data_IF_180244744541
#
_entry.id   IF_180244744541
#
_cell.length_a   1.000
_cell.length_b   1.000
_cell.length_c   1.000
_cell.angle_alpha   90.00
_cell.angle_beta   90.00
_cell.angle_gamma   90.00
#
_symmetry.space_group_name_H-M   'P 1'
#
loop_
_entity.id
_entity.type
_entity.pdbx_description
1 polymer ?
#
# COMPACT_ATOMS: atom_id res chain seq x y z
N UNK A 1 -0.86 9.03 17.06
CA UNK A 1 0.33 8.38 16.56
C UNK A 1 2.11 8.92 16.85
N UNK A 2 2.88 8.16 17.05
CA UNK A 2 4.49 8.67 16.83
C UNK A 2 4.40 8.67 15.74
N UNK A 3 5.05 9.83 14.76
CA UNK A 3 5.23 9.42 13.30
C UNK A 3 6.68 10.17 12.96
N UNK A 4 7.80 9.62 12.52
CA UNK A 4 9.02 9.67 11.85
C UNK A 4 9.23 11.46 11.31
N UNK A 5 8.29 12.06 10.48
CA UNK A 5 8.21 13.18 9.99
C UNK A 5 6.53 13.55 9.90
N UNK A 6 6.07 14.78 9.53
CA UNK A 6 5.34 15.02 9.08
C UNK A 6 5.88 16.53 7.93
N UNK A 7 5.54 16.57 6.69
CA UNK A 7 5.72 17.40 6.10
C UNK A 7 4.69 18.09 5.87
N UNK A 8 4.07 19.30 5.30
CA UNK A 8 3.03 20.51 5.17
C UNK A 8 3.34 21.17 3.85
N UNK A 9 2.92 20.79 2.72
CA UNK A 9 2.69 21.82 1.79
C UNK A 9 1.54 22.80 1.58
N UNK A 10 1.84 24.13 1.34
CA UNK A 10 0.91 24.93 1.55
C UNK A 10 0.48 25.35 -0.30
N UNK A 11 -0.26 25.08 -1.15
CA UNK A 11 -0.42 25.33 -2.77
C UNK A 11 -1.28 26.24 -2.65
N UNK A 12 -0.94 27.77 -3.64
CA UNK A 12 -1.38 28.66 -3.79
C UNK A 12 -2.68 28.16 -4.47
N UNK A 13 -3.84 29.26 -5.23
CA UNK A 13 -5.18 29.25 -6.19
C UNK A 13 -4.97 28.70 -7.71
N UNK A 14 -3.28 29.05 -7.97
CA UNK A 14 -2.43 28.54 -9.28
C UNK A 14 -2.39 27.01 -9.42
N UNK A 15 -2.40 26.08 -8.17
CA UNK A 15 -1.86 24.58 -7.40
C UNK A 15 -0.36 25.12 -8.23
N UNK A 16 0.76 26.24 -7.65
CA UNK A 16 2.12 26.41 -6.96
C UNK A 16 2.06 26.42 -5.84
N UNK A 17 3.06 25.78 -5.53
CA UNK A 17 3.97 25.34 -4.09
C UNK A 17 4.24 26.90 -3.86
N UNK A 18 3.57 27.68 -2.30
CA UNK A 18 3.93 28.52 -1.63
C UNK A 18 5.10 28.14 -0.98
N UNK A 19 4.55 27.05 0.42
CA UNK A 19 5.84 26.93 1.18
C UNK A 19 5.75 25.99 1.40
N UNK A 20 6.74 25.30 2.64
CA UNK A 20 6.87 23.88 2.73
C UNK A 20 7.31 23.94 3.98
N UNK A 21 6.36 23.39 5.00
CA UNK A 21 6.93 22.99 6.66
C UNK A 21 7.14 21.69 6.90
N UNK A 22 8.15 21.43 8.00
CA UNK A 22 8.65 20.15 8.30
C UNK A 22 8.53 19.97 9.60
N UNK A 23 8.15 18.80 9.91
CA UNK A 23 8.77 18.87 11.55
C UNK A 23 8.98 16.92 11.65
N UNK A 24 9.88 17.01 12.62
CA UNK A 24 10.63 15.81 12.57
C UNK A 24 9.91 14.52 14.17
N UNK A 25 9.81 13.88 14.11
CA UNK A 25 8.90 13.07 15.43
C UNK A 25 8.31 13.20 16.17
N UNK A 26 7.17 14.04 15.32
CA UNK A 26 5.87 14.14 15.68
C UNK A 26 5.02 13.25 16.60
N UNK A 27 4.37 13.54 17.18
CA UNK A 27 3.13 12.82 17.93
C UNK A 27 2.02 13.33 17.47
N UNK A 28 1.32 12.78 16.49
CA UNK A 28 -0.45 13.00 16.26
C UNK A 28 -1.32 12.43 17.00
N UNK A 29 -2.25 13.35 17.26
CA UNK A 29 -2.94 13.12 18.06
C UNK A 29 -4.15 14.52 17.78
N UNK A 30 -5.17 14.62 18.60
CA UNK A 30 -6.09 15.34 18.08
C UNK A 30 -6.09 17.42 18.51
N UNK A 31 -5.11 17.57 19.24
CA UNK A 31 -4.39 18.74 19.71
C UNK A 31 -3.15 18.86 19.40
N UNK A 32 -2.91 18.48 17.77
CA UNK A 32 -1.62 18.78 16.98
C UNK A 32 -1.77 19.70 16.31
N UNK A 33 -0.72 20.50 16.32
CA UNK A 33 -1.10 21.99 15.26
C UNK A 33 0.26 21.98 15.20
N UNK A 34 0.58 22.61 13.41
CA UNK A 34 1.15 22.79 12.73
C UNK A 34 1.01 24.55 12.74
N UNK A 35 2.13 25.24 12.91
CA UNK A 35 2.20 26.52 12.03
C UNK A 35 2.57 26.85 10.55
N UNK A 36 1.38 27.14 9.59
CA UNK A 36 2.54 26.94 8.16
C UNK A 36 2.28 28.40 8.13
N UNK A 37 3.21 29.81 7.90
CA UNK A 37 3.20 30.96 7.26
C UNK A 37 2.89 30.91 5.49
N UNK A 38 2.04 31.75 5.83
CA UNK A 38 1.59 31.96 4.32
C UNK A 38 0.95 33.27 3.96
N UNK A 39 1.34 33.91 2.69
CA UNK A 39 0.71 35.48 2.89
C UNK A 39 -0.49 35.24 2.50
N UNK A 40 -1.60 36.40 1.85
CA UNK A 40 -2.61 36.40 1.60
C UNK A 40 -3.19 35.67 0.67
N UNK A 41 -4.43 35.40 0.39
CA UNK A 41 -4.79 34.81 -0.69
C UNK A 41 -6.03 32.80 -0.86
N UNK A 42 -6.01 32.36 -1.64
CA UNK A 42 -6.53 30.86 -1.10
C UNK A 42 -5.05 29.92 -1.76
N UNK A 43 -5.73 29.10 -0.41
CA UNK A 43 -4.70 28.10 0.13
C UNK A 43 -5.00 26.20 0.09
N UNK A 44 -4.82 25.83 -0.24
CA UNK A 44 -4.59 24.11 0.00
C UNK A 44 -3.49 23.58 0.83
N UNK A 45 -3.68 22.85 1.53
CA UNK A 45 -2.74 22.47 2.52
C UNK A 45 -2.65 20.74 2.54
N UNK A 46 -1.74 20.09 2.00
CA UNK A 46 -1.34 18.91 2.21
C UNK A 46 -0.59 18.50 2.84
N UNK A 47 -0.55 17.56 3.96
CA UNK A 47 0.52 16.86 4.56
C UNK A 47 0.44 15.33 4.51
N UNK A 48 1.57 14.80 4.62
CA UNK A 48 2.47 14.21 4.59
C UNK A 48 2.93 13.45 5.57
N UNK A 49 2.98 12.24 5.91
CA UNK A 49 3.41 11.95 7.15
C UNK A 49 4.00 10.59 7.36
N UNK A 50 5.82 10.59 7.98
CA UNK A 50 6.07 9.03 7.94
C UNK A 50 7.19 8.47 6.73
N UNK A 51 7.00 9.24 5.93
CA UNK A 51 8.48 9.30 4.44
C UNK A 51 9.25 9.41 5.50
N UNK A 52 10.49 8.63 4.51
CA UNK A 52 11.69 8.05 4.96
C UNK A 52 12.46 8.32 3.87
N UNK A 53 14.01 7.53 4.35
CA UNK A 53 14.83 7.51 2.97
C UNK A 53 14.91 6.50 2.20
N UNK A 54 13.68 5.55 2.19
CA UNK A 54 12.90 4.57 1.49
C UNK A 54 12.01 5.01 -0.10
N UNK A 55 12.31 6.15 0.09
CA UNK A 55 11.79 7.10 -1.07
C UNK A 55 12.54 8.19 -1.41
N UNK A 56 12.00 8.27 -3.06
CA UNK A 56 12.62 9.19 -3.82
C UNK A 56 12.38 10.77 -3.15
N UNK A 57 13.15 11.57 -2.53
CA UNK A 57 12.79 12.78 -2.46
C UNK A 57 12.64 13.92 -3.68
N UNK A 58 11.90 14.36 -3.90
CA UNK A 58 12.30 15.24 -4.87
C UNK A 58 12.20 17.00 -4.64
N UNK A 59 13.28 17.61 -5.08
CA UNK A 59 13.35 19.43 -5.07
C UNK A 59 12.13 19.89 -5.17
N UNK A 60 11.71 20.81 -4.28
CA UNK A 60 11.03 21.91 -4.37
C UNK A 60 11.13 23.14 -4.16
N UNK A 61 10.61 23.97 -5.18
CA UNK A 61 10.86 25.21 -5.36
C UNK A 61 9.46 25.92 -5.03
N UNK A 62 9.39 27.04 -4.30
CA UNK A 62 8.72 27.76 -3.80
C UNK A 62 8.19 28.73 -5.26
N UNK A 63 7.16 28.90 -5.42
CA UNK A 63 6.58 29.65 -6.89
C UNK A 63 7.01 29.01 -8.10
N UNK A 64 7.73 28.08 -7.71
CA UNK A 64 7.54 26.82 -9.01
C UNK A 64 6.94 25.74 -9.05
N UNK A 65 7.19 24.71 -8.13
CA UNK A 65 6.51 23.59 -8.18
C UNK A 65 4.51 23.46 -8.19
N UNK A 66 4.86 22.65 -9.20
CA UNK A 66 3.02 22.51 -8.64
C UNK A 66 2.57 21.26 -7.79
N UNK A 67 1.13 20.96 -7.83
CA UNK A 67 0.78 19.48 -7.49
C UNK A 67 1.14 18.33 -8.52
N UNK A 68 1.13 19.05 -9.41
CA UNK A 68 1.20 17.97 -10.52
C UNK A 68 2.67 17.37 -10.70
N UNK A 69 3.71 18.27 -10.32
CA UNK A 69 5.23 18.09 -10.51
C UNK A 69 5.65 16.83 -9.00
N UNK A 70 4.84 16.98 -8.15
CA UNK A 70 5.19 16.43 -7.18
C UNK A 70 4.75 15.06 -6.57
N UNK A 71 6.02 13.80 -6.96
CA UNK A 71 5.64 12.67 -6.91
C UNK A 71 6.51 11.69 -6.04
N UNK A 72 6.03 11.08 -5.33
CA UNK A 72 7.01 10.04 -4.20
C UNK A 72 7.12 8.69 -5.12
N UNK A 73 8.26 8.34 -5.24
CA UNK A 73 8.56 7.36 -5.31
C UNK A 73 8.97 6.35 -4.22
N UNK A 74 8.86 4.89 -4.37
CA UNK A 74 9.29 3.70 -3.26
C UNK A 74 10.62 3.36 -4.37
N UNK A 75 11.71 3.96 -3.36
CA UNK A 75 12.83 3.33 -4.05
C UNK A 75 13.41 1.68 -4.38
N UNK A 76 13.87 1.06 -5.58
CA UNK A 76 13.76 -0.14 -6.15
C UNK A 76 15.40 -0.33 -7.03
N UNK A 77 15.34 -1.71 -6.83
CA UNK A 77 16.59 -2.29 -7.41
C UNK A 77 16.26 -3.40 -8.48
N UNK A 78 16.03 -3.60 -9.78
CA UNK A 78 15.51 -4.13 -10.64
C UNK A 78 14.50 -4.64 -10.43
N UNK A 79 13.71 -3.94 -10.74
CA UNK A 79 11.78 -3.97 -10.11
C UNK A 79 11.67 -4.68 -8.99
N UNK A 80 12.57 -4.81 -7.77
CA UNK A 80 12.49 -4.92 -6.48
C UNK A 80 12.45 -3.94 -6.16
N UNK A 81 10.88 -3.50 -5.00
CA UNK A 81 10.95 -2.38 -4.13
C UNK A 81 11.69 -2.75 -2.59
N UNK A 82 12.04 -1.65 -2.49
CA UNK A 82 12.83 -1.82 -0.81
C UNK A 82 11.71 -1.91 0.02
N UNK A 83 12.05 -3.33 0.67
CA UNK A 83 11.53 -3.52 1.94
C UNK A 83 10.93 -2.80 2.96
N UNK A 84 9.22 -2.40 2.86
CA UNK A 84 9.19 -1.50 3.85
C UNK A 84 8.84 -2.46 5.27
N UNK A 85 9.07 -2.12 6.73
CA UNK A 85 8.24 -2.48 7.76
C UNK A 85 7.16 -2.44 8.04
N UNK A 86 6.68 -3.04 8.86
CA UNK A 86 5.03 -3.57 9.19
C UNK A 86 4.83 -2.23 9.77
N UNK A 87 5.56 -1.81 10.97
CA UNK A 87 5.77 -0.15 11.72
C UNK A 87 5.98 0.92 10.67
N UNK A 88 6.44 0.93 9.33
CA UNK A 88 6.63 1.90 8.73
C UNK A 88 5.01 2.16 7.69
N UNK A 89 4.81 3.00 8.16
CA UNK A 89 3.52 3.76 7.99
C UNK A 89 3.44 5.12 7.24
N UNK A 90 2.53 5.31 5.66
CA UNK A 90 2.72 6.52 5.07
C UNK A 90 1.02 7.18 5.44
N UNK A 91 0.94 8.01 5.88
CA UNK A 91 -0.36 8.81 5.66
C UNK A 91 -0.24 10.18 4.67
N UNK A 92 -1.61 10.30 4.59
CA UNK A 92 -1.66 11.45 3.26
C UNK A 92 -2.89 12.44 3.40
N UNK A 93 -3.13 13.54 3.74
CA UNK A 93 -4.50 14.24 3.57
C UNK A 93 -4.50 15.57 2.97
N UNK A 94 -5.32 16.12 2.60
CA UNK A 94 -5.65 17.89 2.09
C UNK A 94 -6.66 18.57 2.73
N UNK A 95 -6.39 19.54 2.92
CA UNK A 95 -7.27 20.48 3.75
C UNK A 95 -8.52 21.40 2.60
N UNK A 96 -9.44 21.26 3.18
CA UNK A 96 -10.18 22.32 2.49
C UNK A 96 -9.86 23.88 2.01
N UNK A 97 -10.08 24.55 1.13
CA UNK A 97 -9.47 25.46 0.71
C UNK A 97 -9.75 26.36 1.86
N UNK A 98 -8.44 27.39 2.55
CA UNK A 98 -8.53 28.21 3.20
C UNK A 98 -8.08 29.68 2.40
N UNK A 99 -9.15 30.46 2.65
CA UNK A 99 -8.62 31.89 2.40
C UNK A 99 -8.18 33.08 3.76
N UNK A 100 -7.11 33.52 3.47
CA UNK A 100 -6.32 34.50 3.73
C UNK A 100 -6.82 36.17 2.98
N UNK A 101 -7.08 37.02 4.37
CA UNK A 101 -7.24 38.20 3.98
C UNK A 101 -6.06 39.29 3.93
N UNK A 102 -5.89 39.80 2.84
CA UNK A 102 -4.70 40.45 3.10
C UNK A 102 -4.32 41.23 4.72
N UNK A 103 -3.46 41.42 4.93
CA UNK A 103 -2.64 42.07 6.42
C UNK A 103 -2.72 43.30 6.17
N UNK A 104 -2.40 43.95 5.15
CA UNK A 104 -2.59 45.51 4.87
C UNK A 104 -3.58 45.86 5.28
N UNK A 105 -5.14 45.11 4.84
CA UNK A 105 -6.05 45.65 5.17
C UNK A 105 -7.42 45.30 6.17
N UNK A 106 -6.52 44.04 6.83
CA UNK A 106 -7.08 43.43 8.31
C UNK A 106 -6.07 43.32 9.34
N UNK A 107 -5.11 43.24 9.25
CA UNK A 107 -4.11 43.23 9.94
C UNK A 107 -3.44 41.57 9.79
N UNK A 108 -2.72 41.23 11.04
CA UNK A 108 -2.15 39.32 10.81
C UNK A 108 -3.00 38.81 11.54
N UNK A 109 -3.41 37.69 10.63
CA UNK A 109 -4.40 37.45 11.28
C UNK A 109 -4.11 35.13 11.08
N UNK A 110 -4.77 34.31 11.87
CA UNK A 110 -4.58 33.09 12.17
C UNK A 110 -5.30 32.62 11.19
N UNK A 111 -5.96 31.57 10.46
CA UNK A 111 -6.91 30.48 10.55
C UNK A 111 -6.92 29.42 10.81
N UNK A 112 -7.72 28.75 11.45
CA UNK A 112 -7.78 27.00 11.88
C UNK A 112 -8.06 26.26 10.39
N UNK A 113 -7.71 25.08 10.25
CA UNK A 113 -7.78 24.06 9.05
C UNK A 113 -7.69 22.88 9.33
N UNK A 114 -8.11 21.82 8.86
CA UNK A 114 -7.74 20.36 9.73
C UNK A 114 -7.42 19.69 8.53
N UNK A 115 -6.84 19.04 8.32
CA UNK A 115 -5.86 17.87 7.71
C UNK A 115 -6.26 16.87 7.81
N UNK A 116 -7.21 15.95 7.46
CA UNK A 116 -7.26 14.58 7.72
C UNK A 116 -6.53 13.55 6.87
N UNK A 117 -6.19 12.66 7.82
CA UNK A 117 -4.72 11.72 7.13
C UNK A 117 -5.42 10.21 6.84
N UNK A 118 -5.37 9.95 5.91
CA UNK A 118 -5.45 8.51 5.20
C UNK A 118 -4.27 7.78 5.23
N UNK A 119 -4.05 6.55 5.65
CA UNK A 119 -2.94 5.99 5.32
C UNK A 119 -2.77 5.38 3.76
N UNK A 120 -1.37 5.16 3.46
CA UNK A 120 -1.50 4.92 1.68
C UNK A 120 -0.36 3.51 2.06
N UNK A 121 -0.22 2.66 3.31
CA UNK A 121 0.46 1.80 2.69
C UNK A 121 -0.51 0.34 3.28
N UNK A 122 -0.21 -0.68 2.52
CA UNK A 122 -1.24 -1.88 3.04
C UNK A 122 -0.15 -2.55 3.65
N UNK A 123 -0.36 -3.63 4.08
CA UNK A 123 0.18 -5.02 5.26
C UNK A 123 -0.97 -6.15 4.48
N UNK A 124 -0.16 -7.14 3.74
CA UNK A 124 -0.59 -8.48 3.56
C UNK A 124 -0.21 -9.40 4.36
N UNK A 125 -0.80 -10.29 4.15
CA UNK A 125 -0.34 -11.95 5.28
C UNK A 125 -0.56 -12.69 4.71
N UNK A 126 -0.16 -13.78 3.54
CA UNK A 126 -0.19 -14.86 3.25
C UNK A 126 -0.28 -16.00 3.85
N UNK A 127 -0.90 -16.80 3.88
CA UNK A 127 -1.01 -18.50 4.75
C UNK A 127 -1.48 -19.10 3.90
N UNK A 128 -0.45 -20.22 3.43
CA UNK A 128 -0.75 -21.33 2.69
C UNK A 128 -0.69 -22.26 4.12
N UNK A 129 -1.77 -23.34 3.84
CA UNK A 129 -2.07 -24.84 4.42
C UNK A 129 -2.27 -25.51 3.32
N UNK A 130 -1.23 -26.87 3.65
CA UNK A 130 -1.49 -27.91 2.90
C UNK A 130 -2.34 -28.77 3.40
N UNK A 131 -3.60 -29.18 3.55
CA UNK A 131 -4.70 -30.36 4.05
C UNK A 131 -3.44 -31.45 4.46
N UNK A 132 -4.15 -32.11 5.46
CA UNK A 132 -3.33 -33.56 5.84
C UNK A 132 -2.82 -34.85 4.91
N UNK A 133 -3.41 -34.70 4.22
CA UNK A 133 -3.39 -35.76 2.74
C UNK A 133 -2.08 -35.10 2.04
N UNK A 134 -2.64 -34.25 1.52
CA UNK A 134 -1.56 -33.20 0.82
C UNK A 134 -0.25 -33.02 1.40
N UNK A 135 0.05 -32.63 2.59
CA UNK A 135 1.36 -32.29 3.82
C UNK A 135 2.04 -33.63 3.35
N UNK A 136 1.45 -34.62 2.76
CA UNK A 136 2.43 -35.92 2.82
C UNK A 136 3.51 -36.37 1.88
N UNK A 137 3.02 -35.05 0.69
CA UNK A 137 3.44 -34.83 -0.86
C UNK A 137 4.25 -33.93 -1.43
N UNK A 138 3.76 -32.64 -0.47
CA UNK A 138 4.61 -31.45 -0.68
C UNK A 138 4.60 -30.59 0.40
N UNK A 139 5.84 -29.93 0.16
CA UNK A 139 6.40 -29.39 1.48
C UNK A 139 6.29 -27.63 1.40
N UNK A 140 5.94 -26.92 2.29
CA UNK A 140 5.37 -25.91 2.34
C UNK A 140 6.71 -24.55 2.40
N UNK A 141 8.34 -25.24 2.57
CA UNK A 141 9.49 -24.77 1.94
C UNK A 141 9.54 -24.65 0.55
N UNK A 142 8.74 -25.61 -0.30
CA UNK A 142 9.62 -25.16 -1.50
C UNK A 142 8.22 -24.29 -2.60
N UNK A 143 7.11 -23.60 -2.39
CA UNK A 143 7.13 -22.69 -2.26
C UNK A 143 7.27 -21.52 -2.43
N UNK A 144 7.21 -21.02 -3.52
CA UNK A 144 7.42 -19.52 -3.94
C UNK A 144 5.94 -18.56 -3.94
N UNK A 145 6.10 -17.58 -2.84
CA UNK A 145 5.20 -16.31 -3.16
C UNK A 145 5.74 -15.10 -3.26
N UNK A 146 5.00 -14.58 -4.90
CA UNK A 146 5.69 -12.84 -5.63
C UNK A 146 4.30 -12.32 -5.02
N UNK A 147 4.62 -11.30 -5.24
CA UNK A 147 3.03 -10.27 -4.91
C UNK A 147 4.11 -8.60 -5.78
N UNK A 148 3.54 -8.92 -6.85
CA UNK A 148 3.69 -7.43 -7.28
C UNK A 148 2.36 -6.11 -7.71
N UNK A 149 3.41 -4.83 -7.54
CA UNK A 149 1.80 -3.99 -8.13
C UNK A 149 2.25 -2.82 -8.87
N UNK A 150 1.72 -2.13 -9.65
CA UNK A 150 1.82 -0.95 -10.08
C UNK A 150 1.55 0.42 -9.35
N UNK A 151 1.99 0.19 -7.97
CA UNK A 151 1.94 1.57 -7.16
C UNK A 151 2.93 1.83 -6.13
N UNK A 152 4.31 2.23 -6.93
CA UNK A 152 5.22 2.35 -6.66
C UNK A 152 5.20 3.97 -6.63
N UNK A 153 4.90 5.08 -7.37
CA UNK A 153 4.46 6.46 -7.38
C UNK A 153 3.15 6.73 -6.90
N UNK A 154 3.11 7.72 -5.86
CA UNK A 154 1.69 8.51 -5.80
C UNK A 154 2.13 10.00 -5.94
N UNK A 155 1.43 10.55 -6.42
CA UNK A 155 1.43 12.13 -6.55
C UNK A 155 0.87 12.48 -5.10
N UNK A 156 1.04 14.10 -4.82
CA UNK A 156 1.25 15.06 -3.76
C UNK A 156 -0.49 14.66 -3.14
N UNK A 157 -1.38 14.48 -4.28
CA UNK A 157 -2.85 14.83 -4.14
C UNK A 157 -3.43 13.11 -3.59
N UNK A 158 -1.86 12.55 -3.38
CA UNK A 158 -2.36 10.56 -2.86
C UNK A 158 -2.73 9.95 -4.44
N UNK A 159 -3.03 10.44 -5.40
CA UNK A 159 -3.65 9.68 -6.66
C UNK A 159 -1.85 9.28 -7.29
N UNK A 160 -2.43 8.28 -8.04
CA UNK A 160 -1.20 7.30 -8.98
C UNK A 160 -1.30 7.58 -10.29
N UNK A 161 -0.35 7.89 -11.27
CA UNK A 161 0.31 7.82 -12.52
C UNK A 161 -0.32 6.72 -12.79
N UNK A 162 -1.25 6.64 -14.14
CA UNK A 162 -1.36 5.37 -14.64
C UNK A 162 -0.09 4.81 -15.32
N UNK A 163 1.06 4.98 -15.50
CA UNK A 163 1.99 4.44 -16.48
C UNK A 163 3.24 4.02 -15.31
N UNK A 164 2.66 4.10 -14.07
CA UNK A 164 4.04 3.59 -12.86
C UNK A 164 4.17 2.31 -12.76
N UNK A 165 5.49 2.05 -12.92
CA UNK A 165 6.42 0.90 -13.49
C UNK A 165 5.73 -0.10 -12.31
N UNK A 166 5.50 -2.12 -12.71
CA UNK A 166 5.44 -2.84 -11.88
C UNK A 166 6.24 -3.19 -10.82
N UNK A 167 6.52 -3.19 -9.46
CA UNK A 167 7.70 -3.53 -8.48
C UNK A 167 6.85 -4.83 -8.07
N UNK A 168 8.05 -5.80 -7.55
CA UNK A 168 7.99 -7.09 -6.76
C UNK A 168 8.27 -6.94 -5.54
N UNK A 169 7.72 -6.92 -4.72
CA UNK A 169 7.44 -6.60 -3.26
C UNK A 169 8.31 -7.66 -2.51
N UNK A 170 9.42 -7.24 -1.45
CA UNK A 170 9.94 -8.71 -0.68
C UNK A 170 9.39 -8.99 0.37
N UNK A 171 9.03 -10.29 0.90
CA UNK A 171 8.26 -10.66 1.96
C UNK A 171 9.58 -9.93 3.18
N UNK A 172 8.53 -9.65 4.16
CA UNK A 172 9.47 -9.00 5.24
C UNK A 172 9.92 -9.92 6.54
N UNK A 173 9.20 -10.70 6.24
CA UNK A 173 8.90 -11.87 7.33
C UNK A 173 8.04 -13.40 6.79
N UNK A 174 8.79 -14.59 6.83
CA UNK A 174 8.09 -15.52 6.50
C UNK A 174 8.62 -16.79 7.61
N UNK A 175 7.31 -17.31 7.56
CA UNK A 175 7.36 -18.23 8.66
C UNK A 175 7.08 -19.73 7.69
N UNK A 176 7.90 -20.97 8.31
CA UNK A 176 7.10 -22.55 7.92
C UNK A 176 7.16 -22.66 8.98
N UNK A 177 5.90 -23.62 9.21
CA UNK A 177 5.55 -24.75 10.57
C UNK A 177 4.45 -25.76 10.10
N UNK A 178 5.27 -26.59 10.10
CA UNK A 178 4.28 -27.80 9.49
C UNK A 178 3.94 -28.05 8.44
N UNK A 179 2.67 -28.32 8.04
CA UNK A 179 2.07 -27.69 6.42
C UNK A 179 1.57 -26.47 6.54
N UNK A 180 1.99 -25.69 7.62
CA UNK A 180 1.73 -24.20 6.89
C UNK A 180 2.94 -23.40 7.03
N UNK A 181 2.85 -22.20 5.65
CA UNK A 181 3.62 -21.24 5.54
C UNK A 181 2.67 -20.13 5.46
N UNK A 182 3.50 -18.93 5.89
CA UNK A 182 3.44 -17.72 6.23
C UNK A 182 4.48 -16.82 5.38
N UNK A 183 3.85 -15.53 4.53
CA UNK A 183 4.66 -14.84 4.33
C UNK A 183 3.94 -13.27 4.71
N UNK A 184 4.84 -12.47 4.72
CA UNK A 184 4.04 -10.92 5.28
C UNK A 184 4.76 -10.18 4.07
N UNK A 185 3.84 -8.91 3.82
CA UNK A 185 4.48 -8.51 2.40
C UNK A 185 3.54 -6.57 3.41
N UNK A 186 4.92 -5.37 3.20
CA UNK A 186 4.04 -4.31 3.67
C UNK A 186 4.69 -3.58 2.51
N UNK A 187 3.76 -2.70 1.59
CA UNK A 187 3.38 -1.83 0.55
C UNK A 187 2.85 -0.19 0.43
N UNK A 188 2.74 0.09 -0.56
CA UNK A 188 2.07 1.37 -1.23
C UNK A 188 0.63 0.41 -0.93
N UNK A 189 -0.48 1.39 -1.26
CA UNK A 189 -1.89 1.24 -1.00
C UNK A 189 -2.07 0.27 -2.70
N UNK A 190 -3.16 -1.04 -2.34
CA UNK A 190 -3.27 -1.16 -3.70
C UNK A 190 -4.76 -0.53 -4.71
N UNK A 191 -4.65 -0.23 -5.46
CA UNK A 191 -5.58 0.66 -6.15
C UNK A 191 -6.37 -0.55 -7.18
N UNK A 192 -7.77 -0.17 -7.20
CA UNK A 192 -8.03 -1.00 -8.65
C UNK A 192 -7.96 -0.17 -10.01
N UNK A 193 -8.08 -1.21 -11.20
CA UNK A 193 -7.53 -0.15 -12.26
C UNK A 193 -5.89 -0.40 -12.50
N UNK A 194 -5.17 -0.86 -11.93
CA UNK A 194 -3.70 -1.16 -11.47
C UNK A 194 -3.34 -2.68 -11.74
N UNK A 195 -2.01 -2.72 -12.19
CA UNK A 195 -1.98 -4.38 -11.96
C UNK A 195 -1.16 -4.59 -10.77
N UNK A 196 -2.31 -5.77 -9.85
CA UNK A 196 -1.59 -6.00 -8.72
C UNK A 196 -1.68 -7.46 -8.83
N UNK A 197 -0.90 -7.96 -8.93
CA UNK A 197 -1.19 -9.63 -8.82
C UNK A 197 -0.28 -10.70 -7.95
N UNK A 198 -0.62 -11.64 -8.03
CA UNK A 198 -0.17 -12.45 -6.62
C UNK A 198 0.01 -13.78 -7.53
N UNK A 199 1.71 -14.91 -7.56
CA UNK A 199 2.04 -15.48 -7.82
C UNK A 199 2.40 -16.79 -7.08
N UNK A 200 1.59 -17.96 -7.00
CA UNK A 200 2.04 -19.01 -6.09
C UNK A 200 2.46 -20.16 -6.79
N UNK A 201 4.03 -20.60 -6.72
CA UNK A 201 4.11 -21.62 -7.73
C UNK A 201 4.70 -22.70 -6.54
N UNK A 202 4.69 -24.20 -7.01
CA UNK A 202 5.72 -25.01 -6.18
C UNK A 202 6.37 -25.83 -6.93
N UNK A 203 8.51 -25.82 -6.71
CA UNK A 203 8.88 -26.60 -6.69
C UNK A 203 9.64 -27.33 -6.42
N UNK A 204 8.61 -28.41 -5.53
CA UNK A 204 9.05 -29.47 -5.09
C UNK A 204 9.26 -30.56 -5.65
N UNK A 205 8.78 -30.48 -6.91
CA UNK A 205 8.88 -31.79 -8.15
C UNK A 205 9.65 -30.81 -9.43
N UNK A 206 10.36 -32.00 -10.56
CA UNK A 206 11.35 -31.55 -11.17
C UNK A 206 10.87 -30.63 -12.16
N UNK A 207 9.72 -30.06 -11.92
CA UNK A 207 8.87 -28.64 -12.64
C UNK A 207 8.60 -27.87 -11.63
N UNK A 208 8.56 -26.33 -11.86
CA UNK A 208 7.89 -25.74 -11.43
C UNK A 208 6.16 -25.83 -11.84
N UNK A 209 5.53 -25.62 -10.37
CA UNK A 209 3.98 -26.07 -10.50
C UNK A 209 3.15 -24.76 -10.52
N UNK A 210 2.28 -24.37 -10.93
CA UNK A 210 1.54 -22.98 -10.88
C UNK A 210 0.49 -23.28 -9.65
N UNK A 211 -0.02 -23.06 -8.31
CA UNK A 211 -0.34 -22.97 -7.52
C UNK A 211 -1.59 -21.80 -7.56
N UNK A 212 -1.50 -20.24 -7.69
CA UNK A 212 -2.42 -19.43 -8.13
C UNK A 212 -1.54 -18.24 -9.05
N UNK A 213 -2.21 -17.86 -10.27
CA UNK A 213 -1.57 -16.74 -10.92
C UNK A 213 -3.17 -16.38 -10.62
N UNK A 214 -2.86 -15.08 -10.33
CA UNK A 214 -4.06 -13.91 -10.51
C UNK A 214 -4.42 -12.53 -9.85
N UNK A 215 -4.83 -11.54 -10.21
CA UNK A 215 -4.99 -10.12 -9.91
C UNK A 215 -5.61 -10.22 -8.43
N UNK A 216 -4.65 -9.85 -7.65
CA UNK A 216 -4.59 -9.87 -5.81
C UNK A 216 -6.29 -8.79 -5.49
N UNK A 217 -6.55 -7.85 -6.13
CA UNK A 217 -7.63 -7.10 -6.07
C UNK A 217 -9.35 -7.84 -6.60
N UNK A 218 -8.70 -8.13 -8.49
CA UNK A 218 -10.24 -7.91 -8.66
C UNK A 218 -10.35 -9.54 -8.30
N UNK A 219 -9.25 -10.42 -8.19
CA UNK A 219 -9.70 -12.14 -7.88
C UNK A 219 -9.93 -12.36 -6.68
N UNK A 220 -9.14 -12.02 -5.26
CA UNK A 220 -9.24 -12.06 -4.06
C UNK A 220 -10.21 -11.04 -3.37
N UNK A 221 -9.52 -9.78 -2.72
CA UNK A 221 -9.78 -8.83 -2.42
C UNK A 221 -11.02 -8.30 -2.84
N UNK A 222 -12.08 -8.18 -3.96
CA UNK A 222 -12.93 -7.31 -4.53
C UNK A 222 -13.91 -8.80 -3.83
N UNK A 223 -13.87 -9.85 -3.51
CA UNK A 223 -14.94 -11.28 -3.34
C UNK A 223 -14.96 -10.91 -1.78
N UNK A 224 -14.54 -10.37 -0.95
CA UNK A 224 -14.53 -10.18 0.42
C UNK A 224 -15.57 -8.85 1.15
N UNK A 225 -15.87 -8.20 -0.39
CA UNK A 225 -16.47 -6.51 0.08
C UNK A 225 -17.90 -7.30 0.59
N UNK A 226 -18.34 -8.30 -0.08
CA UNK A 226 -19.73 -8.50 -0.11
C UNK A 226 -19.56 -9.36 1.75
N UNK A 227 -18.57 -9.73 2.37
CA UNK A 227 -18.51 -9.78 3.38
C UNK A 227 -17.78 -9.40 4.36
N UNK A 228 -18.28 -7.86 4.34
CA UNK A 228 -17.88 -6.71 5.10
C UNK A 228 -16.21 -6.58 5.07
N UNK A 229 -15.57 -7.00 4.16
CA UNK A 229 -13.99 -6.09 4.13
C UNK A 229 -14.24 -5.10 3.58
N UNK A 230 -13.63 -3.82 4.20
CA UNK A 230 -13.60 -2.93 3.26
C UNK A 230 -12.14 -2.08 2.74
N UNK A 231 -11.90 -2.01 1.46
CA UNK A 231 -10.80 -1.96 1.05
C UNK A 231 -10.42 -0.51 1.52
N UNK A 232 -11.44 0.48 1.61
CA UNK A 232 -10.81 2.00 1.39
C UNK A 232 -10.39 1.87 2.55
N UNK A 233 -10.94 1.56 3.92
CA UNK A 233 -10.54 1.57 5.07
C UNK A 233 -9.98 1.38 5.74
N UNK A 234 -9.41 -0.30 5.26
CA UNK A 234 -9.21 -1.33 5.60
C UNK A 234 -7.54 -1.67 5.17
N UNK A 235 -6.45 -1.44 5.95
CA UNK A 235 -5.09 -1.85 5.52
C UNK A 235 -4.34 -3.01 6.06
N UNK A 236 -4.98 -3.84 6.22
CA UNK A 236 -4.46 -5.07 7.14
C UNK A 236 -5.17 -6.16 6.56
N UNK A 237 -4.76 -6.96 5.63
CA UNK A 237 -5.52 -8.44 4.80
C UNK A 237 -4.24 -9.28 5.31
N UNK A 238 -5.33 -10.38 5.97
CA UNK A 238 -4.92 -11.35 5.74
C UNK A 238 -5.93 -12.58 4.47
N UNK A 239 -5.12 -13.22 4.27
CA UNK A 239 -5.29 -14.05 3.02
C UNK A 239 -4.92 -15.48 2.92
N UNK A 240 -5.49 -16.65 2.90
CA UNK A 240 -5.54 -18.00 3.58
C UNK A 240 -5.47 -18.57 1.88
N UNK A 241 -4.63 -19.55 1.63
CA UNK A 241 -4.93 -20.49 0.92
C UNK A 241 -4.98 -21.75 1.91
N UNK A 242 -6.08 -22.63 1.14
CA UNK A 242 -5.83 -24.28 1.48
C UNK A 242 -6.02 -25.18 0.73
N UNK A 243 -4.59 -25.96 0.38
CA UNK A 243 -4.33 -26.31 -0.63
C UNK A 243 -4.70 -28.07 -0.19
N UNK A 244 -5.53 -28.32 -1.35
CA UNK A 244 -5.92 -29.87 -1.38
C UNK A 244 -5.19 -30.37 -2.37
N UNK A 245 -4.27 -31.34 -2.46
CA UNK A 245 -4.15 -32.63 -3.77
C UNK A 245 -5.39 -33.54 -4.05
N UNK A 246 -5.26 -32.41 -5.69
CA UNK A 246 -6.91 -33.01 -6.39
C UNK A 246 -6.47 -34.12 -7.28
N UNK A 247 -6.55 -35.80 -6.51
CA UNK A 247 -6.70 -36.59 -7.71
C UNK A 247 -5.91 -36.94 -9.17
N UNK A 248 -4.93 -38.01 -8.73
CA UNK A 248 -4.01 -38.18 -9.01
C UNK A 248 -4.20 -39.05 -10.91
N UNK A 249 -5.34 -39.15 -10.72
CA UNK A 249 -6.41 -39.80 -11.93
C UNK A 249 -6.84 -38.59 -12.82
N UNK A 250 -6.76 -37.58 -12.20
CA UNK A 250 -7.49 -36.32 -13.41
C UNK A 250 -6.63 -35.46 -13.96
N UNK A 251 -5.10 -35.68 -13.35
CA UNK A 251 -4.29 -34.35 -13.63
C UNK A 251 -4.48 -32.92 -13.39
N UNK A 252 -4.95 -32.70 -12.26
CA UNK A 252 -5.66 -31.69 -11.80
C UNK A 252 -4.50 -31.33 -10.33
N UNK A 253 -3.70 -30.32 -10.37
CA UNK A 253 -2.32 -30.30 -9.87
C UNK A 253 -2.76 -29.81 -8.43
N UNK A 254 -3.48 -28.37 -8.20
CA UNK A 254 -4.03 -28.12 -6.95
C UNK A 254 -5.60 -27.81 -7.08
N UNK A 255 -6.20 -27.72 -5.69
CA UNK A 255 -7.60 -27.50 -5.42
C UNK A 255 -6.79 -26.11 -4.18
N UNK A 256 -7.83 -25.31 -4.69
CA UNK A 256 -7.51 -24.09 -3.33
C UNK A 256 -8.89 -23.83 -3.02
N UNK A 257 -8.98 -23.41 -1.81
CA UNK A 257 -10.10 -22.87 -1.18
C UNK A 257 -9.25 -21.34 -0.51
N UNK A 258 -9.87 -20.23 -1.15
CA UNK A 258 -9.21 -18.63 -0.61
C UNK A 258 -10.02 -18.44 0.55
N UNK A 259 -9.75 -17.93 1.38
CA UNK A 259 -10.24 -17.06 2.49
C UNK A 259 -9.61 -15.57 2.39
N UNK A 260 -9.86 -14.50 3.13
CA UNK A 260 -9.93 -12.86 3.56
C UNK A 260 -10.71 -12.89 4.61
N UNK A 261 -9.37 -12.69 5.47
CA UNK A 261 -10.11 -11.87 7.04
C UNK A 261 -11.28 -13.07 7.79
N UNK A 262 -11.04 -14.61 7.50
CA UNK A 262 -11.44 -15.90 8.04
C UNK A 262 -12.15 -15.95 6.89
N UNK A 263 -12.93 -15.31 6.08
CA UNK A 263 -14.06 -15.23 5.31
C UNK A 263 -14.09 -16.28 3.89
N UNK A 264 -14.88 -17.24 3.54
CA UNK A 264 -14.20 -17.85 2.62
C UNK A 264 -14.73 -16.87 1.26
N UNK A 265 -13.55 -16.92 0.52
CA UNK A 265 -14.09 -15.59 -0.86
C UNK A 265 -14.34 -16.49 -2.48
N UNK A 266 -13.41 -17.69 -2.07
CA UNK A 266 -13.42 -18.69 -3.42
C UNK A 266 -12.77 -20.09 -3.21
N UNK A 267 -13.26 -20.85 -3.95
CA UNK A 267 -12.35 -21.81 -4.74
C UNK A 267 -11.94 -21.84 -5.98
N UNK A 268 -10.97 -22.22 -5.85
CA UNK A 268 -9.97 -22.32 -7.68
C UNK A 268 -9.35 -23.79 -7.72
N UNK A 269 -9.41 -24.16 -8.62
CA UNK A 269 -9.34 -25.53 -9.03
C UNK A 269 -7.76 -25.08 -10.13
N UNK A 270 -6.73 -25.31 -10.65
CA UNK A 270 -6.09 -25.62 -11.66
C UNK A 270 -6.27 -26.49 -12.28
N UNK A 271 -6.67 -26.66 -13.40
CA UNK A 271 -6.24 -27.14 -14.62
C UNK A 271 -5.47 -27.19 -15.39
N UNK A 272 -5.00 -28.29 -16.24
CA UNK A 272 -3.97 -28.07 -17.02
C UNK A 272 -4.09 -28.02 -18.38
#
# INVERSE_FOLDING_TARGET
>A
GNMPSLTVFAFDQNGKLSTTVQQQNVNLNRDFEMLVPVSDGNYSFIGWAGINDKFNKYTFTSGVTTKEDVMMTINSINNVAVALSSDERIWHGESPIVFLPDPEEYGSMYKHTAVNLKELTNRIKIIIEFDEATMKSYDPAKLNVAVSSANSTVRIDGTMPMNTPVLTYPSIYTNLEGNIGEWNYAMLDLSTGYSNKLNITYTGNDKEETVFDGDLIASILLRAVDKGVNLDCENDFTIKFLIKDYCAECWTHFSCSIYVNNWLVHSYSTDL
#
